data_IF_595706008554
#
_entry.id   IF_595706008554
#
_cell.length_a   1.000
_cell.length_b   1.000
_cell.length_c   1.000
_cell.angle_alpha   90.00
_cell.angle_beta   90.00
_cell.angle_gamma   90.00
#
_symmetry.space_group_name_H-M   'P 1'
#
loop_
_entity.id
_entity.type
_entity.pdbx_description
1 polymer ?
#
# COMPACT_ATOMS: atom_id res chain seq x y z
N UNK A 1 30.03 9.35 -12.01
CA UNK A 1 28.56 8.02 -11.66
C UNK A 1 29.24 6.92 -10.32
N UNK A 2 30.16 7.49 -9.13
CA UNK A 2 30.45 7.02 -8.19
C UNK A 2 29.94 7.38 -7.16
N UNK A 3 29.06 8.67 -7.53
CA UNK A 3 28.34 9.37 -5.94
C UNK A 3 27.43 8.72 -5.37
N UNK A 4 26.29 8.40 -6.35
CA UNK A 4 25.22 7.82 -5.73
C UNK A 4 25.38 6.65 -5.04
N UNK A 5 26.06 5.75 -5.36
CA UNK A 5 26.36 4.44 -4.62
C UNK A 5 27.25 4.89 -3.45
N UNK A 6 28.14 5.57 -3.44
CA UNK A 6 28.79 5.85 -2.07
C UNK A 6 28.17 7.03 -1.25
N UNK A 7 26.80 7.67 -1.85
CA UNK A 7 26.07 8.23 -1.26
C UNK A 7 24.84 7.41 0.13
N UNK A 8 24.66 6.20 -0.75
CA UNK A 8 23.95 4.72 -0.42
C UNK A 8 24.67 4.58 1.28
N UNK A 9 25.82 4.16 1.00
CA UNK A 9 26.64 3.36 1.80
C UNK A 9 26.75 4.45 3.33
N UNK A 10 26.90 5.91 3.03
CA UNK A 10 27.11 6.74 3.49
C UNK A 10 25.75 7.63 4.27
N UNK A 11 24.54 7.39 4.13
CA UNK A 11 23.33 7.31 4.71
C UNK A 11 23.29 5.89 5.29
N UNK A 12 23.54 6.42 6.73
CA UNK A 12 23.32 5.68 7.80
C UNK A 12 22.21 5.72 7.98
N UNK A 13 21.21 5.04 7.50
CA UNK A 13 19.33 5.08 7.41
C UNK A 13 19.20 5.25 8.75
N UNK A 14 18.93 6.97 8.97
CA UNK A 14 18.24 7.03 10.43
C UNK A 14 17.16 5.72 10.79
N UNK A 15 17.13 4.78 11.78
CA UNK A 15 16.33 3.69 11.86
C UNK A 15 15.13 4.18 12.16
N UNK A 16 13.65 3.69 11.53
CA UNK A 16 12.81 4.30 11.97
C UNK A 16 12.13 2.62 12.07
N UNK A 17 10.73 2.38 12.42
CA UNK A 17 9.87 1.53 12.92
C UNK A 17 8.80 1.14 13.83
N UNK A 18 7.97 0.37 14.26
CA UNK A 18 7.26 0.45 15.16
C UNK A 18 7.89 -0.13 16.33
N UNK A 19 8.12 0.53 17.81
CA UNK A 19 8.25 -0.04 19.00
C UNK A 19 7.71 -0.59 19.92
N UNK A 20 6.05 -0.26 19.98
CA UNK A 20 5.27 -1.16 20.32
C UNK A 20 4.08 -1.42 19.45
N UNK A 21 3.24 -2.15 18.95
CA UNK A 21 1.81 -2.61 18.38
C UNK A 21 0.89 -3.02 19.51
N UNK A 22 -0.02 -2.75 19.66
CA UNK A 22 -1.45 -2.55 20.08
C UNK A 22 -2.27 -3.04 19.66
N UNK A 23 -3.52 -3.81 20.08
CA UNK A 23 -4.46 -4.12 18.88
C UNK A 23 -5.84 -4.40 20.09
N UNK A 24 -6.79 -3.88 19.53
CA UNK A 24 -8.20 -3.89 20.19
C UNK A 24 -9.61 -4.19 19.04
N UNK A 25 -10.14 -5.12 19.88
CA UNK A 25 -10.98 -5.65 19.08
C UNK A 25 -10.45 -6.22 17.13
N UNK A 26 -9.39 -5.97 16.88
CA UNK A 26 -9.17 -6.59 15.35
C UNK A 26 -8.57 -7.63 14.93
N UNK A 27 -9.89 -8.24 14.03
CA UNK A 27 -9.45 -9.21 13.15
C UNK A 27 -9.97 -10.59 14.38
N UNK A 28 -9.07 -11.45 14.86
CA UNK A 28 -8.95 -12.43 15.93
C UNK A 28 -8.60 -11.93 16.92
N UNK A 29 -7.77 -10.95 17.50
CA UNK A 29 -7.75 -10.63 18.63
C UNK A 29 -8.42 -9.64 19.59
N UNK A 30 -9.02 -10.17 20.27
CA UNK A 30 -9.24 -9.30 21.27
C UNK A 30 -8.71 -8.05 21.71
N UNK A 31 -7.57 -8.36 22.29
CA UNK A 31 -6.09 -7.77 22.72
C UNK A 31 -5.37 -8.34 22.54
N UNK A 32 -4.11 -7.32 21.96
CA UNK A 32 -2.92 -8.07 21.95
C UNK A 32 -1.85 -6.82 21.73
N UNK A 33 -0.62 -7.01 23.15
CA UNK A 33 0.40 -5.68 22.88
C UNK A 33 1.74 -6.47 22.58
N UNK A 34 2.31 -6.30 21.85
CA UNK A 34 3.90 -6.33 21.09
C UNK A 34 4.78 -5.40 21.59
N UNK A 35 5.75 -5.74 21.78
CA UNK A 35 7.07 -4.49 22.26
C UNK A 35 8.29 -5.38 21.09
N UNK A 36 8.76 -4.61 20.44
CA UNK A 36 9.63 -4.73 19.27
C UNK A 36 10.50 -4.15 19.05
N UNK A 37 11.92 -4.10 18.34
CA UNK A 37 13.02 -3.60 18.24
C UNK A 37 12.86 -3.32 16.87
N UNK A 38 13.86 -2.06 16.55
CA UNK A 38 14.45 -1.69 15.15
C UNK A 38 14.86 -2.45 14.47
N UNK A 39 14.92 -4.05 14.41
CA UNK A 39 15.33 -5.10 13.57
C UNK A 39 14.32 -5.49 12.96
N UNK A 40 14.84 -6.73 12.47
CA UNK A 40 13.62 -7.78 11.89
C UNK A 40 13.06 -8.54 12.93
N UNK A 41 11.62 -8.65 12.65
CA UNK A 41 10.48 -9.56 13.36
C UNK A 41 10.01 -10.51 12.56
N UNK A 42 10.23 -11.63 13.01
CA UNK A 42 10.48 -13.13 12.52
C UNK A 42 8.80 -13.44 13.26
N UNK A 43 7.19 -13.52 13.11
CA UNK A 43 6.43 -14.23 13.68
C UNK A 43 5.60 -15.71 12.52
N UNK A 44 6.27 -16.45 13.67
CA UNK A 44 5.75 -18.20 13.12
C UNK A 44 4.48 -18.23 13.66
N UNK A 45 3.88 -19.73 13.34
CA UNK A 45 2.77 -20.35 13.62
C UNK A 45 2.26 -21.31 12.39
N UNK A 46 1.09 -21.63 12.89
CA UNK A 46 -0.08 -22.26 11.50
C UNK A 46 -0.19 -21.98 11.14
N UNK A 47 -1.09 -22.34 9.95
CA UNK A 47 -1.51 -21.55 9.03
C UNK A 47 -3.32 -21.37 9.85
N UNK A 48 -3.91 -19.79 9.69
CA UNK A 48 -4.83 -19.12 9.85
C UNK A 48 -4.76 -18.89 11.65
N UNK A 49 -3.83 -18.98 12.01
CA UNK A 49 -3.02 -18.70 13.83
C UNK A 49 -3.47 -17.10 13.91
N UNK A 50 -3.40 -16.07 12.55
CA UNK A 50 -3.36 -14.58 12.72
C UNK A 50 -2.33 -13.93 12.51
N UNK A 51 -1.13 -14.61 12.14
CA UNK A 51 0.44 -13.80 11.87
C UNK A 51 -0.22 -12.82 10.85
N UNK A 52 -0.92 -13.01 9.57
CA UNK A 52 -1.33 -11.74 8.87
C UNK A 52 -1.98 -10.79 9.24
N UNK A 53 -2.48 -11.21 10.35
CA UNK A 53 -3.66 -10.45 10.99
C UNK A 53 -2.52 -8.54 11.32
N UNK A 54 -1.42 -9.53 12.03
CA UNK A 54 -0.38 -8.79 12.74
C UNK A 54 -0.12 -8.00 11.58
N UNK A 55 0.58 -8.12 10.70
CA UNK A 55 1.03 -7.34 9.52
C UNK A 55 -0.15 -6.39 9.16
N UNK A 56 -2.09 -6.95 9.10
CA UNK A 56 -2.22 -6.40 8.40
C UNK A 56 -2.96 -4.81 9.27
N UNK A 57 -2.74 -5.11 11.12
CA UNK A 57 -2.48 -3.81 11.59
C UNK A 57 -1.46 -3.28 11.54
N UNK A 58 -0.50 -3.38 11.38
CA UNK A 58 0.54 -2.48 11.06
C UNK A 58 0.57 -1.81 9.66
N UNK A 59 0.33 -2.30 8.55
CA UNK A 59 -0.33 -1.94 7.67
C UNK A 59 -1.22 -1.03 7.61
N UNK A 60 -2.19 -0.72 8.95
CA UNK A 60 -3.18 0.55 9.35
C UNK A 60 -2.80 1.56 9.53
N UNK A 61 -1.51 1.37 10.42
CA UNK A 61 -0.50 3.05 10.39
C UNK A 61 0.01 3.64 9.01
N UNK A 62 -0.11 3.32 8.47
CA UNK A 62 -0.50 4.22 7.22
C UNK A 62 -1.37 4.26 6.45
N UNK A 63 -1.63 5.54 5.54
CA UNK A 63 -2.49 6.11 4.51
C UNK A 63 -2.87 4.99 3.85
N UNK A 64 -4.47 4.83 3.69
CA UNK A 64 -4.93 3.59 2.59
C UNK A 64 -6.04 2.70 3.59
N UNK A 65 -6.26 1.76 2.76
CA UNK A 65 -7.12 0.39 3.26
C UNK A 65 -6.32 -0.70 3.84
N UNK A 66 -5.27 -0.41 4.34
CA UNK A 66 -4.48 -1.61 4.69
C UNK A 66 -4.03 -2.77 4.10
N UNK A 67 -3.21 -3.58 4.04
CA UNK A 67 -2.30 -4.67 2.94
C UNK A 67 -3.63 -5.22 2.35
N UNK A 68 -4.93 -5.72 2.83
CA UNK A 68 -5.77 -6.53 2.25
C UNK A 68 -7.08 -5.85 1.51
N UNK A 69 -6.76 -4.50 1.96
CA UNK A 69 -7.91 -3.45 1.01
C UNK A 69 -9.70 -4.00 1.56
N UNK A 70 -9.57 -4.31 2.69
CA UNK A 70 -10.54 -4.78 3.64
C UNK A 70 -11.60 -3.33 3.51
N UNK A 71 -13.20 -4.32 3.65
CA UNK A 71 -13.71 -2.65 4.54
C UNK A 71 -13.76 -2.47 5.67
N UNK A 72 -13.97 -1.51 6.71
CA UNK A 72 -13.53 -1.65 7.75
C UNK A 72 -14.05 -1.55 8.52
N UNK A 73 -15.89 -2.56 8.51
CA UNK A 73 -16.88 -2.70 9.04
C UNK A 73 -16.09 -4.45 9.08
N UNK A 74 -15.78 -5.01 7.98
CA UNK A 74 -14.97 -6.59 7.88
C UNK A 74 -13.63 -6.45 9.02
N UNK A 75 -12.93 -5.68 9.25
CA UNK A 75 -11.88 -6.05 10.25
C UNK A 75 -12.62 -5.52 11.98
N UNK A 76 -13.53 -5.72 12.41
CA UNK A 76 -13.39 -5.87 13.73
C UNK A 76 -13.55 -7.20 13.86
N UNK A 77 -13.36 -7.71 15.40
CA UNK A 77 -13.29 -8.69 15.33
C UNK A 77 -14.58 -9.39 15.59
N UNK A 78 -14.68 -10.85 14.86
CA UNK A 78 -15.91 -11.51 15.02
C UNK A 78 -15.97 -12.44 16.07
N UNK A 79 -16.64 -12.20 16.81
CA UNK A 79 -16.84 -13.73 17.99
C UNK A 79 -17.96 -14.51 17.63
N UNK A 80 -18.10 -15.53 17.70
CA UNK A 80 -18.88 -16.63 16.83
C UNK A 80 -19.73 -16.49 18.01
N UNK A 81 -21.18 -16.52 18.26
CA UNK A 81 -22.54 -16.43 18.97
C UNK A 81 -22.48 -17.90 19.77
N UNK A 82 -21.61 -18.01 20.67
CA UNK A 82 -21.31 -19.14 21.38
C UNK A 82 -22.42 -19.08 23.07
N UNK A 83 -23.53 -19.80 22.83
CA UNK A 83 -24.56 -20.13 24.38
C UNK A 83 -24.80 -18.80 24.92
N UNK A 84 -26.25 -18.57 25.08
CA UNK A 84 -27.35 -18.33 25.77
C UNK A 84 -26.61 -17.20 27.30
N UNK A 85 -27.21 -16.03 26.47
CA UNK A 85 -27.46 -14.71 28.30
C UNK A 85 -25.76 -14.17 28.14
N UNK A 86 -24.78 -13.64 27.40
CA UNK A 86 -23.59 -12.99 27.48
C UNK A 86 -23.64 -12.50 25.95
N UNK A 87 -24.25 -11.84 25.41
CA UNK A 87 -23.97 -11.19 24.18
C UNK A 87 -23.58 -9.71 24.44
N UNK A 88 -22.15 -9.58 24.78
CA UNK A 88 -21.58 -8.54 24.44
C UNK A 88 -21.34 -8.35 22.86
N UNK A 89 -22.04 -7.55 22.00
CA UNK A 89 -21.54 -7.22 20.78
C UNK A 89 -20.07 -6.42 20.87
N UNK A 90 -19.15 -6.80 20.59
CA UNK A 90 -18.06 -5.68 20.70
C UNK A 90 -18.86 -4.53 19.69
N UNK A 91 -18.68 -3.38 20.12
CA UNK A 91 -19.87 -1.81 19.89
C UNK A 91 -19.44 -2.06 18.36
N UNK A 92 -18.40 -2.92 17.42
CA UNK A 92 -18.16 -2.97 16.36
C UNK A 92 -17.00 -1.72 16.27
N UNK A 93 -16.40 -1.71 17.01
CA UNK A 93 -15.36 -0.62 16.93
C UNK A 93 -13.98 -1.93 17.04
N UNK A 94 -13.30 -1.22 16.87
CA UNK A 94 -11.56 -1.83 16.49
C UNK A 94 -10.95 -1.00 16.46
N UNK A 95 -9.84 -0.99 17.28
CA UNK A 95 -8.27 0.12 16.94
C UNK A 95 -7.16 -0.67 17.09
N UNK A 96 -6.45 0.19 16.36
CA UNK A 96 -4.85 -0.28 16.27
C UNK A 96 -4.12 0.50 16.40
N UNK A 97 -3.25 0.88 17.64
CA UNK A 97 -1.92 1.89 18.13
C UNK A 97 -0.71 1.21 18.40
N UNK A 98 0.33 2.04 17.41
CA UNK A 98 1.43 2.31 18.25
C UNK A 98 2.46 2.91 18.38
N UNK A 99 3.36 2.89 19.00
CA UNK A 99 4.61 3.76 19.54
C UNK A 99 5.40 3.68 18.10
N UNK A 100 5.55 4.48 17.27
CA UNK A 100 6.80 4.81 16.04
C UNK A 100 8.08 6.13 16.65
N UNK A 101 8.90 4.84 16.42
CA UNK A 101 10.32 5.41 16.43
C UNK A 101 10.70 5.91 14.69
N UNK A 102 11.00 7.35 14.88
CA UNK A 102 11.51 7.94 13.64
C UNK A 102 12.75 8.89 14.41
N UNK A 103 13.64 8.93 13.52
CA UNK A 103 14.50 9.85 13.70
C UNK A 103 15.58 10.32 14.73
N UNK A 104 15.25 9.42 15.97
CA UNK A 104 15.49 10.01 17.59
C UNK A 104 14.17 10.33 18.24
N UNK A 105 13.01 10.74 17.52
CA UNK A 105 11.95 10.64 18.33
C UNK A 105 10.83 9.57 18.59
N UNK A 106 9.77 9.74 19.38
CA UNK A 106 9.39 8.82 19.87
C UNK A 106 7.41 8.91 19.45
N UNK A 107 6.92 9.15 18.19
CA UNK A 107 5.21 9.26 18.39
C UNK A 107 4.39 7.99 18.53
N UNK A 108 2.99 8.54 19.58
CA UNK A 108 2.53 8.23 19.34
C UNK A 108 0.81 7.77 18.16
N UNK A 109 0.96 6.77 17.33
CA UNK A 109 -0.09 6.83 16.28
C UNK A 109 -0.79 5.90 16.68
N UNK A 110 -2.40 6.49 16.14
CA UNK A 110 -3.40 5.55 17.07
C UNK A 110 -4.67 5.92 15.39
N UNK A 111 -5.46 4.35 15.55
CA UNK A 111 -6.40 3.99 14.22
C UNK A 111 -7.42 3.65 14.58
N UNK A 112 -8.59 3.96 14.53
CA UNK A 112 -9.76 3.40 14.94
C UNK A 112 -10.81 3.30 14.26
N UNK A 113 -12.27 2.54 13.80
CA UNK A 113 -13.26 3.30 13.60
C UNK A 113 -14.29 3.37 14.34
N UNK A 114 -14.75 4.83 14.52
CA UNK A 114 -15.93 4.86 15.12
C UNK A 114 -17.02 4.75 14.33
N UNK A 115 -17.78 4.42 15.73
CA UNK A 115 -20.03 4.10 15.22
C UNK A 115 -19.91 5.03 15.21
N UNK A 116 -20.79 5.53 13.91
CA UNK A 116 -21.54 6.77 13.83
C UNK A 116 -22.54 6.49 15.06
N UNK A 117 -23.47 7.42 15.61
CA UNK A 117 -24.67 7.29 16.72
C UNK A 117 -25.65 6.77 14.96
N UNK A 118 -26.41 5.61 15.40
CA UNK A 118 -27.71 5.32 14.67
C UNK A 118 -28.41 6.06 14.99
N UNK A 119 -28.38 7.25 14.00
CA UNK A 119 -30.15 7.90 13.45
C UNK A 119 -30.69 7.46 12.99
N UNK A 120 -32.17 7.29 13.75
CA UNK A 120 -32.92 5.94 13.39
C UNK A 120 -33.32 5.84 11.67
N UNK A 121 -33.32 6.96 10.62
CA UNK A 121 -33.42 7.09 9.83
C UNK A 121 -32.94 6.67 8.15
N UNK A 122 -31.35 6.29 8.71
CA UNK A 122 -30.13 6.08 7.48
C UNK A 122 -29.68 4.11 7.62
N UNK A 123 -30.97 3.55 7.97
CA UNK A 123 -30.65 1.97 7.63
C UNK A 123 -29.40 1.85 6.75
N UNK A 124 -29.21 2.60 5.35
CA UNK A 124 -28.22 1.75 4.42
C UNK A 124 -26.92 2.51 4.37
N UNK A 125 -26.80 3.55 5.49
CA UNK A 125 -25.04 4.60 4.67
C UNK A 125 -24.54 4.48 6.28
N UNK A 126 -25.00 3.57 7.38
CA UNK A 126 -23.87 3.63 8.59
C UNK A 126 -22.41 3.50 8.04
N UNK A 127 -21.90 4.60 7.62
CA UNK A 127 -19.73 5.03 7.30
C UNK A 127 -19.51 4.92 8.31
N UNK A 128 -18.70 3.56 8.73
CA UNK A 128 -17.54 3.55 9.50
C UNK A 128 -17.28 4.41 9.49
N UNK A 129 -16.48 5.70 9.74
CA UNK A 129 -15.26 6.39 9.67
C UNK A 129 -14.25 6.26 10.35
N UNK A 130 -12.90 5.72 9.63
CA UNK A 130 -10.84 5.69 10.16
C UNK A 130 -11.00 6.95 10.67
N UNK A 131 -11.01 6.99 12.18
CA UNK A 131 -10.23 7.86 12.85
C UNK A 131 -8.74 7.79 12.75
N UNK A 132 -7.50 8.70 13.20
CA UNK A 132 -6.19 8.80 13.06
C UNK A 132 -6.01 9.36 14.45
N UNK A 133 -5.11 9.33 14.96
CA UNK A 133 -5.01 10.08 16.17
C UNK A 133 -3.02 10.40 16.46
N UNK A 134 -2.12 11.06 16.25
CA UNK A 134 -0.91 11.44 16.23
C UNK A 134 -0.81 12.44 17.81
N UNK A 135 0.02 11.36 18.56
CA UNK A 135 0.13 12.18 19.98
C UNK A 135 -0.88 12.43 20.97
N UNK A 136 -2.04 12.02 20.73
CA UNK A 136 -3.48 12.12 21.43
C UNK A 136 -4.63 13.11 20.43
N UNK A 137 -3.35 13.69 19.87
CA UNK A 137 -4.50 14.74 18.71
C UNK A 137 -5.26 14.14 17.60
N UNK A 138 -6.44 14.59 17.22
CA UNK A 138 -7.08 13.92 16.24
C UNK A 138 -6.07 14.95 14.88
N UNK A 139 -5.77 13.64 13.46
CA UNK A 139 -5.12 14.20 12.47
C UNK A 139 -6.03 14.87 11.42
N UNK A 140 -6.27 15.52 10.54
CA UNK A 140 -7.00 16.50 9.67
C UNK A 140 -7.04 15.00 8.33
N UNK A 141 -6.15 14.79 8.57
CA UNK A 141 -6.30 13.14 7.19
C UNK A 141 -5.69 11.97 7.68
N UNK A 142 -5.99 10.82 6.87
CA UNK A 142 -5.44 10.28 7.33
C UNK A 142 -3.74 9.60 6.52
N UNK A 143 -3.45 11.15 5.92
CA UNK A 143 -2.27 11.04 4.63
C UNK A 143 -1.09 11.86 5.38
N UNK A 144 -1.94 12.34 6.94
CA UNK A 144 -0.99 13.06 7.93
C UNK A 144 0.07 11.59 8.26
N UNK A 145 -0.38 10.16 8.62
CA UNK A 145 0.43 9.38 8.69
C UNK A 145 1.95 8.97 7.87
N UNK A 146 1.48 9.15 6.54
CA UNK A 146 2.68 8.94 5.73
C UNK A 146 4.14 10.03 5.89
N UNK A 147 3.94 10.83 7.10
CA UNK A 147 4.97 11.74 7.78
C UNK A 147 5.82 11.18 8.79
N UNK A 148 5.28 9.94 9.66
CA UNK A 148 5.50 9.33 10.96
C UNK A 148 5.75 8.10 10.17
N UNK A 149 5.31 7.25 9.47
CA UNK A 149 5.79 5.94 9.12
C UNK A 149 4.89 5.76 7.35
N UNK A 150 5.79 4.57 7.09
CA UNK A 150 6.00 4.24 5.68
C UNK A 150 5.71 2.88 6.04
N UNK A 151 5.30 2.30 5.12
CA UNK A 151 5.01 0.50 5.41
C UNK A 151 4.89 0.26 3.58
N UNK A 152 5.70 -0.70 3.36
CA UNK A 152 5.78 -1.70 2.04
C UNK A 152 5.29 -3.06 2.34
N UNK A 153 4.44 -4.12 1.27
CA UNK A 153 4.20 -4.79 1.57
C UNK A 153 4.34 -5.79 0.13
N UNK A 154 4.64 -6.62 0.74
CA UNK A 154 4.28 -8.14 -0.22
C UNK A 154 3.61 -9.30 0.71
N UNK A 155 2.37 -9.79 -0.38
CA UNK A 155 1.87 -10.87 0.35
C UNK A 155 1.39 -12.41 -0.81
N UNK A 156 1.17 -12.86 -0.63
CA UNK A 156 0.64 -14.14 -1.64
C UNK A 156 -0.18 -13.53 -2.47
N UNK A 157 -1.33 -12.78 -2.00
CA UNK A 157 -2.23 -11.80 -3.53
C UNK A 157 -1.31 -11.35 -4.63
N UNK A 158 -0.44 -11.32 -4.34
CA UNK A 158 0.65 -10.08 -5.17
C UNK A 158 1.25 -11.13 -5.91
N UNK A 159 1.14 -12.28 -6.10
CA UNK A 159 1.89 -13.53 -6.65
C UNK A 159 1.21 -13.60 -8.47
N UNK A 160 0.05 -13.26 -8.10
CA UNK A 160 -0.92 -13.03 -9.62
C UNK A 160 -0.73 -11.13 -10.18
N UNK A 161 0.10 -10.55 -9.50
CA UNK A 161 0.24 -9.09 -9.89
C UNK A 161 0.18 -8.86 -11.30
N UNK A 162 0.86 -9.05 -12.43
CA UNK A 162 1.52 -9.55 -12.96
C UNK A 162 0.59 -9.84 -14.30
N UNK A 163 0.04 -11.08 -13.60
CA UNK A 163 -1.02 -12.00 -15.05
C UNK A 163 -2.31 -11.32 -14.63
N UNK A 164 -2.74 -10.65 -13.45
CA UNK A 164 -4.16 -10.11 -13.30
C UNK A 164 -4.30 -8.63 -14.24
N UNK A 165 -5.95 -8.21 -14.04
CA UNK A 165 -5.97 -7.05 -14.54
C UNK A 165 -5.29 -5.98 -14.47
N UNK A 166 -5.37 -4.46 -14.95
CA UNK A 166 -4.70 -3.35 -14.93
C UNK A 166 -4.84 -2.32 -13.58
N UNK A 167 -6.12 -2.94 -12.95
CA UNK A 167 -6.62 -2.23 -12.02
C UNK A 167 -5.23 -3.09 -10.41
N UNK A 168 -5.34 -4.09 -10.20
CA UNK A 168 -4.60 -4.45 -8.90
C UNK A 168 -2.85 -3.86 -9.18
N UNK A 169 -2.22 -3.58 -10.50
CA UNK A 169 -1.01 -3.21 -11.09
C UNK A 169 -1.37 -1.42 -10.47
N UNK A 170 -2.28 -1.00 -11.02
CA UNK A 170 -2.23 0.57 -10.68
C UNK A 170 -2.54 0.99 -9.44
N UNK A 171 -3.13 -0.42 -8.27
CA UNK A 171 -3.37 -0.04 -6.76
C UNK A 171 -2.31 0.11 -6.41
N UNK A 172 -1.08 -1.13 -6.85
CA UNK A 172 0.22 -1.21 -6.66
C UNK A 172 1.25 -0.19 -6.68
N UNK A 173 0.83 0.53 -7.96
CA UNK A 173 1.85 1.48 -8.24
C UNK A 173 1.50 3.00 -7.37
N UNK A 174 -0.17 2.94 -7.39
CA UNK A 174 -0.33 3.94 -6.45
C UNK A 174 0.28 4.05 -4.76
N UNK A 175 0.02 2.92 -4.40
CA UNK A 175 0.68 2.61 -3.01
C UNK A 175 2.27 3.21 -2.92
N UNK A 176 3.10 2.83 -4.30
CA UNK A 176 4.36 3.26 -3.84
C UNK A 176 4.80 4.67 -4.45
N UNK A 177 3.64 5.69 -4.47
CA UNK A 177 3.39 6.85 -4.99
C UNK A 177 3.27 7.29 -3.55
N UNK A 178 2.16 7.21 -2.87
CA UNK A 178 2.00 6.97 -1.62
C UNK A 178 3.00 7.79 -0.29
N UNK A 179 3.98 6.63 -0.67
CA UNK A 179 5.55 7.22 0.17
C UNK A 179 6.25 8.41 -0.34
N UNK A 180 6.19 9.67 -0.79
CA UNK A 180 6.27 10.35 -1.69
C UNK A 180 5.35 11.62 -1.58
N UNK A 181 4.02 11.85 -1.72
CA UNK A 181 3.17 12.29 -2.09
C UNK A 181 1.82 11.56 -1.25
N UNK A 182 1.38 12.52 -0.11
CA UNK A 182 0.79 12.38 1.06
C UNK A 182 -0.57 12.57 0.33
N UNK A 183 -0.53 13.46 -0.51
CA UNK A 183 -2.06 13.56 -0.91
C UNK A 183 -2.13 13.05 -2.08
N UNK A 184 -1.53 11.77 -2.65
CA UNK A 184 -1.90 11.43 -3.69
C UNK A 184 -2.98 10.12 -3.56
N UNK A 185 -3.48 9.63 -2.47
CA UNK A 185 -4.25 8.76 -1.89
C UNK A 185 -5.50 9.73 -1.84
N UNK A 186 -5.36 10.59 -1.72
CA UNK A 186 -6.95 11.70 -1.40
C UNK A 186 -7.31 12.06 -3.11
N UNK A 187 -6.27 12.13 -3.59
CA UNK A 187 -6.36 12.39 -5.52
C UNK A 187 -7.08 11.40 -5.97
N UNK A 188 -6.53 10.26 -5.67
CA UNK A 188 -7.38 9.00 -6.46
C UNK A 188 -8.51 9.01 -5.54
N UNK A 189 -9.09 8.96 -4.57
CA UNK A 189 -10.33 8.76 -3.72
C UNK A 189 -11.03 9.69 -4.78
N UNK A 190 -10.80 10.81 -4.67
CA UNK A 190 -11.62 11.81 -5.31
C UNK A 190 -11.89 11.60 -6.50
N UNK A 191 -10.48 11.23 -7.40
CA UNK A 191 -11.25 11.23 -8.73
C UNK A 191 -12.15 10.07 -8.75
N UNK A 192 -12.22 8.89 -8.25
CA UNK A 192 -12.81 7.88 -8.51
C UNK A 192 -14.39 8.07 -8.04
N UNK A 193 -14.77 8.91 -7.14
CA UNK A 193 -15.50 9.75 -6.42
C UNK A 193 -16.80 10.25 -7.45
N UNK A 194 -15.39 11.22 -8.51
CA UNK A 194 -16.58 12.26 -9.39
C UNK A 194 -16.19 11.75 -10.25
N UNK A 195 -15.58 10.45 -10.92
CA UNK A 195 -15.89 9.41 -11.97
C UNK A 195 -17.03 8.97 -11.84
N UNK A 196 -17.62 8.50 -10.63
CA UNK A 196 -18.78 8.02 -10.27
C UNK A 196 -20.00 8.70 -10.25
N UNK A 197 -19.54 9.96 -9.96
CA UNK A 197 -20.78 10.91 -9.89
C UNK A 197 -21.47 11.43 -11.51
N UNK A 198 -20.28 11.23 -12.17
CA UNK A 198 -20.36 11.79 -13.24
C UNK A 198 -20.81 10.78 -14.57
N UNK A 199 -20.53 9.49 -14.24
CA UNK A 199 -20.83 8.29 -14.87
C UNK A 199 -22.56 7.87 -14.30
N UNK A 200 -22.43 7.94 -13.20
CA UNK A 200 -23.99 8.03 -12.92
C UNK A 200 -24.61 9.34 -13.29
N UNK A 201 -24.39 10.38 -13.51
CA UNK A 201 -24.96 11.51 -14.12
C UNK A 201 -25.35 11.49 -15.45
N UNK A 202 -24.72 10.74 -16.24
CA UNK A 202 -25.07 10.62 -17.73
C UNK A 202 -26.14 9.63 -17.36
N UNK A 203 -25.94 8.05 -17.07
CA UNK A 203 -26.33 7.15 -16.72
C UNK A 203 -28.16 7.51 -16.40
N UNK A 204 -28.08 7.94 -15.75
CA UNK A 204 -29.80 8.61 -14.69
C UNK A 204 -30.28 9.37 -15.86
N UNK A 205 -29.66 10.47 -16.22
CA UNK A 205 -30.23 11.43 -17.73
C UNK A 205 -30.73 10.68 -18.45
N UNK A 206 -29.98 10.07 -19.02
CA UNK A 206 -29.77 8.90 -20.24
C UNK A 206 -28.92 10.26 -21.14
N UNK A 207 -28.02 10.78 -20.66
CA UNK A 207 -27.13 11.86 -21.95
C UNK A 207 -27.50 13.48 -21.65
N UNK A 208 -29.12 13.28 -20.74
CA UNK A 208 -29.79 14.87 -21.00
C UNK A 208 -29.64 15.69 -19.42
N UNK A 209 -28.38 15.53 -18.75
CA UNK A 209 -27.68 16.06 -17.67
C UNK A 209 -27.55 17.49 -17.96
N UNK A 210 -27.56 18.54 -17.11
CA UNK A 210 -27.58 19.75 -17.08
C UNK A 210 -25.81 19.80 -17.53
N UNK A 211 -25.46 20.75 -18.32
CA UNK A 211 -24.14 20.96 -18.86
C UNK A 211 -22.86 21.58 -18.16
N UNK A 212 -23.48 22.98 -17.50
CA UNK A 212 -22.45 23.74 -16.69
C UNK A 212 -22.41 22.42 -15.41
N UNK A 213 -23.02 21.93 -15.28
CA UNK A 213 -22.69 20.08 -14.20
C UNK A 213 -21.46 19.30 -14.18
N UNK A 214 -22.19 18.99 -16.00
CA UNK A 214 -20.69 18.00 -16.17
C UNK A 214 -19.64 18.71 -16.27
N UNK A 215 -19.64 19.70 -17.08
CA UNK A 215 -18.67 20.74 -17.41
C UNK A 215 -17.96 20.84 -16.11
N UNK A 216 -18.03 21.23 -14.80
CA UNK A 216 -17.26 21.05 -14.00
C UNK A 216 -16.94 19.80 -12.86
N UNK A 217 -17.93 19.40 -13.10
CA UNK A 217 -16.81 18.00 -12.74
C UNK A 217 -16.33 17.36 -14.14
N UNK A 218 -16.03 17.99 -15.10
CA UNK A 218 -14.88 17.20 -16.06
C UNK A 218 -14.03 17.95 -16.16
N UNK A 219 -13.69 19.29 -15.33
CA UNK A 219 -12.69 20.07 -15.39
C UNK A 219 -11.88 19.77 -14.09
N UNK A 220 -12.96 19.33 -13.15
CA UNK A 220 -11.88 18.95 -11.68
C UNK A 220 -11.73 17.10 -11.88
N UNK A 221 -12.04 16.52 -12.60
CA UNK A 221 -11.65 15.48 -13.28
C UNK A 221 -10.21 15.44 -13.71
N UNK A 222 -10.23 16.79 -14.51
CA UNK A 222 -9.34 16.84 -15.91
C UNK A 222 -8.13 17.36 -14.74
N UNK A 223 -8.20 18.35 -14.04
CA UNK A 223 -6.75 18.71 -12.88
C UNK A 223 -6.44 17.82 -12.01
N UNK A 224 -7.23 16.85 -11.92
CA UNK A 224 -6.87 16.12 -10.21
C UNK A 224 -6.20 14.22 -11.18
N UNK A 225 -6.56 14.20 -12.47
CA UNK A 225 -6.18 13.33 -13.21
C UNK A 225 -4.76 13.27 -13.57
N UNK A 226 -4.53 14.48 -14.42
CA UNK A 226 -2.89 15.14 -14.85
C UNK A 226 -2.25 14.77 -13.60
N UNK A 227 -2.95 15.71 -12.41
CA UNK A 227 -1.97 15.33 -11.00
C UNK A 227 -1.54 13.80 -11.20
N UNK A 228 -2.61 13.33 -10.78
CA UNK A 228 -2.30 11.46 -10.53
C UNK A 228 -1.43 11.13 -11.58
N UNK A 229 -1.36 11.17 -12.83
CA UNK A 229 -0.34 10.88 -13.80
C UNK A 229 0.87 11.43 -13.90
N UNK A 230 0.76 12.37 -13.49
CA UNK A 230 2.38 13.38 -13.05
C UNK A 230 2.89 12.85 -12.03
N UNK A 231 2.52 12.31 -10.56
CA UNK A 231 3.06 11.69 -9.85
C UNK A 231 3.14 10.06 -10.31
N UNK A 232 2.57 9.43 -10.71
CA UNK A 232 3.14 8.31 -11.39
C UNK A 232 4.08 8.42 -12.12
N UNK A 233 4.45 8.75 -12.69
CA UNK A 233 5.39 9.26 -14.23
C UNK A 233 6.16 9.44 -13.22
N UNK A 234 6.69 10.79 -12.23
CA UNK A 234 7.51 10.61 -11.45
C UNK A 234 8.44 9.23 -10.84
N UNK A 235 7.52 9.01 -10.17
CA UNK A 235 7.67 7.93 -9.34
C UNK A 235 8.42 6.68 -10.31
N UNK A 236 7.74 6.48 -10.94
CA UNK A 236 8.77 5.57 -12.16
C UNK A 236 9.88 5.79 -12.95
N UNK A 237 10.02 7.32 -12.87
CA UNK A 237 11.30 7.57 -13.45
C UNK A 237 12.43 7.32 -12.23
N UNK A 238 11.97 7.86 -10.77
CA UNK A 238 12.89 7.54 -9.94
C UNK A 238 13.28 5.95 -9.86
N UNK A 239 12.23 5.38 -9.68
CA UNK A 239 12.71 3.66 -9.64
C UNK A 239 13.13 3.51 -10.64
N UNK A 240 12.85 3.54 -12.11
CA UNK A 240 13.91 3.11 -12.72
C UNK A 240 15.45 3.59 -13.03
N UNK A 241 15.66 5.02 -12.53
CA UNK A 241 17.26 5.43 -11.99
C UNK A 241 17.88 5.03 -10.86
N UNK A 242 17.07 3.95 -9.98
CA UNK A 242 17.50 3.40 -8.69
C UNK A 242 18.06 1.72 -9.25
N UNK A 243 16.91 1.29 -10.17
CA UNK A 243 16.85 0.18 -10.34
C UNK A 243 18.39 -0.18 -11.64
N UNK A 244 18.83 0.95 -12.89
CA UNK A 244 19.37 0.99 -13.62
C UNK A 244 21.07 0.84 -12.84
N UNK A 245 20.81 1.58 -11.88
CA UNK A 245 22.38 1.77 -11.08
C UNK A 245 22.33 0.05 -9.84
N UNK A 246 21.53 -0.54 -9.67
CA UNK A 246 22.04 -1.74 -9.25
C UNK A 246 22.45 -3.38 -10.09
N UNK A 247 23.20 -4.20 -9.48
CA UNK A 247 23.92 -4.88 -10.24
C UNK A 247 22.33 -5.92 -10.28
N UNK A 248 22.67 -6.26 -11.63
CA UNK A 248 22.14 -7.72 -12.06
C UNK A 248 22.38 -9.23 -11.49
N UNK A 249 22.26 -9.03 -10.45
CA UNK A 249 22.96 -10.12 -9.24
C UNK A 249 21.34 -11.03 -8.87
N UNK A 250 21.39 -11.42 -7.38
CA UNK A 250 20.21 -12.50 -7.28
C UNK A 250 18.34 -11.97 -7.46
N UNK A 251 18.59 -11.16 -7.81
CA UNK A 251 17.11 -10.10 -8.22
C UNK A 251 17.47 -9.38 -9.22
N UNK A 252 16.75 -9.90 -9.84
CA UNK A 252 16.94 -9.24 -11.50
C UNK A 252 16.61 -7.52 -11.80
N UNK A 253 17.16 -6.74 -12.67
CA UNK A 253 16.21 -5.78 -12.73
C UNK A 253 15.36 -5.88 -13.92
N UNK A 254 14.51 -4.58 -13.53
CA UNK A 254 13.47 -4.73 -14.34
C UNK A 254 13.11 -3.07 -15.43
N UNK A 255 12.25 -3.13 -16.02
CA UNK A 255 12.20 -1.64 -16.40
C UNK A 255 10.93 -1.51 -16.71
N UNK A 256 10.35 -0.74 -15.92
CA UNK A 256 9.13 0.17 -15.67
C UNK A 256 8.49 1.38 -16.85
N UNK A 257 7.15 0.70 -16.55
CA UNK A 257 6.82 1.99 -17.62
C UNK A 257 5.34 1.97 -17.31
N UNK A 258 5.00 3.21 -17.91
CA UNK A 258 2.93 3.19 -18.04
C UNK A 258 2.26 3.54 -19.26
N UNK A 259 1.64 2.74 -19.48
CA UNK A 259 0.96 2.50 -20.66
C UNK A 259 -0.79 3.33 -20.43
N UNK A 260 -0.67 4.55 -20.67
CA UNK A 260 -1.99 5.16 -20.07
C UNK A 260 -1.83 6.41 -21.25
N UNK A 261 -3.14 7.00 -21.47
CA UNK A 261 -3.20 8.03 -22.36
C UNK A 261 -2.87 9.48 -21.81
N UNK A 262 -3.32 9.80 -20.64
CA UNK A 262 -2.57 11.17 -20.44
C UNK A 262 -1.36 11.01 -20.02
N UNK A 263 -0.45 10.15 -19.16
CA UNK A 263 1.18 9.89 -19.11
C UNK A 263 1.61 10.24 -19.97
N UNK A 264 0.96 9.37 -21.59
CA UNK A 264 1.77 9.44 -22.78
C UNK A 264 1.33 11.24 -23.31
N UNK A 265 0.41 12.01 -22.89
CA UNK A 265 0.31 13.14 -23.33
C UNK A 265 1.39 14.33 -22.63
N UNK A 266 1.59 13.88 -21.21
CA UNK A 266 2.43 14.26 -20.39
C UNK A 266 4.07 14.53 -21.03
N UNK A 267 4.16 13.54 -21.64
CA UNK A 267 5.80 13.58 -22.74
C UNK A 267 5.54 14.28 -23.95
N UNK A 268 4.46 15.27 -24.39
CA UNK A 268 4.24 15.64 -25.70
C UNK A 268 4.23 17.66 -25.05
N UNK A 269 3.28 17.36 -24.25
CA UNK A 269 2.83 18.89 -23.92
C UNK A 269 2.71 19.41 -22.27
N UNK A 270 3.13 20.63 -22.07
CA UNK A 270 2.71 20.96 -20.54
C UNK A 270 1.59 20.56 -19.92
N UNK A 271 1.38 20.89 -18.34
CA UNK A 271 0.60 20.10 -17.81
C UNK A 271 -1.02 20.80 -17.94
N UNK A 272 -0.49 22.30 -18.10
CA UNK A 272 -2.33 22.59 -19.15
C UNK A 272 -2.78 22.42 -19.81
N UNK A 273 -2.03 22.16 -20.85
CA UNK A 273 -2.31 21.89 -22.08
C UNK A 273 -2.92 20.28 -21.99
N UNK A 274 -2.66 19.79 -21.11
CA UNK A 274 -2.91 18.10 -20.77
C UNK A 274 -4.19 18.01 -20.80
N UNK A 275 -4.45 19.24 -19.20
CA UNK A 275 -5.61 19.26 -18.87
C UNK A 275 -6.96 20.01 -19.98
N UNK A 276 -6.58 20.46 -20.35
CA UNK A 276 -7.73 20.84 -21.63
C UNK A 276 -7.68 19.94 -22.56
N UNK A 277 -6.75 19.17 -22.94
CA UNK A 277 -6.92 17.66 -23.67
C UNK A 277 -7.64 16.72 -22.92
N UNK A 278 -7.59 16.45 -22.18
CA UNK A 278 -8.82 15.61 -20.79
C UNK A 278 -9.58 16.31 -21.03
N UNK A 279 -9.83 17.28 -20.43
CA UNK A 279 -11.72 17.91 -20.44
C UNK A 279 -12.19 17.82 -22.04
N UNK A 280 -11.52 18.16 -22.69
CA UNK A 280 -12.13 18.13 -24.04
C UNK A 280 -12.70 16.17 -24.68
N UNK A 281 -11.76 15.23 -24.38
CA UNK A 281 -11.78 13.66 -24.04
C UNK A 281 -12.43 13.34 -23.17
N UNK A 282 -12.85 13.57 -21.94
CA UNK A 282 -14.37 13.29 -21.08
C UNK A 282 -15.72 13.95 -21.93
N UNK A 283 -15.42 15.48 -22.25
CA UNK A 283 -17.12 15.73 -22.85
C UNK A 283 -16.70 14.65 -24.32
N UNK A 284 -16.02 14.13 -25.08
CA UNK A 284 -16.56 13.29 -26.00
C UNK A 284 -16.92 12.09 -25.59
N UNK A 285 -16.06 11.38 -24.43
CA UNK A 285 -16.42 9.94 -23.72
C UNK A 285 -17.60 10.00 -23.48
N UNK A 286 -18.86 11.02 -22.95
CA UNK A 286 -20.33 10.90 -22.44
C UNK A 286 -20.27 10.24 -22.99
N UNK A 287 -20.98 9.93 -24.73
CA UNK A 287 -21.56 9.22 -25.47
C UNK A 287 -21.17 7.58 -25.20
N UNK A 288 -19.70 7.62 -25.06
CA UNK A 288 -19.42 6.02 -24.76
C UNK A 288 -20.18 5.39 -23.40
N UNK A 289 -20.20 6.48 -22.91
CA UNK A 289 -20.45 6.23 -20.69
C UNK A 289 -22.18 5.36 -21.34
N UNK A 290 -22.67 6.17 -22.58
CA UNK A 290 -24.20 6.03 -22.52
C UNK A 290 -24.55 4.32 -23.15
N UNK A 291 -23.33 3.97 -24.28
CA UNK A 291 -23.39 2.76 -24.47
C UNK A 291 -22.41 1.54 -23.72
N UNK A 292 -22.39 1.73 -22.44
CA UNK A 292 -21.62 0.99 -21.47
C UNK A 292 -20.27 0.69 -21.85
N UNK A 293 -19.72 1.59 -22.84
CA UNK A 293 -18.53 1.17 -23.20
C UNK A 293 -17.53 1.99 -22.13
N UNK A 294 -15.95 1.42 -22.57
CA UNK A 294 -14.72 1.61 -21.15
C UNK A 294 -14.37 3.13 -21.39
N UNK A 295 -14.65 4.41 -20.90
CA UNK A 295 -14.26 5.48 -20.72
C UNK A 295 -12.59 5.24 -20.02
N UNK A 296 -11.46 5.95 -21.04
CA UNK A 296 -9.87 5.96 -20.94
C UNK A 296 -9.54 7.06 -20.34
N UNK A 297 -8.96 6.96 -19.47
CA UNK A 297 -8.19 7.97 -18.61
C UNK A 297 -7.56 7.77 -17.36
N UNK A 298 -7.11 8.36 -16.61
CA UNK A 298 -5.92 7.50 -15.38
C UNK A 298 -6.64 6.42 -15.02
N UNK A 299 -7.43 6.31 -14.76
CA UNK A 299 -8.38 4.86 -13.97
C UNK A 299 -8.34 3.75 -14.86
N UNK A 300 -7.70 3.73 -16.31
CA UNK A 300 -7.21 2.82 -16.96
C UNK A 300 -6.04 2.96 -17.17
N UNK A 301 -4.87 4.04 -16.69
CA UNK A 301 -3.35 3.33 -17.16
C UNK A 301 -3.24 2.54 -16.25
N UNK A 302 -2.29 1.52 -17.09
CA UNK A 302 -1.61 0.30 -16.90
C UNK A 302 -0.02 0.06 -16.55
N UNK A 303 0.78 -0.50 -15.50
CA UNK A 303 1.67 -0.66 -14.88
C UNK A 303 2.71 -1.59 -15.56
N UNK A 304 3.03 -1.24 -16.17
CA UNK A 304 4.22 -2.46 -17.33
C UNK A 304 5.04 -2.89 -16.77
N UNK A 305 5.47 -4.02 -16.32
CA UNK A 305 6.84 -4.71 -15.76
C UNK A 305 7.85 -5.29 -17.04
N UNK A 306 8.65 -5.25 -17.04
CA UNK A 306 9.76 -5.96 -18.28
C UNK A 306 11.05 -6.03 -17.82
N UNK A 307 11.30 -7.70 -17.71
CA UNK A 307 12.10 -8.44 -17.51
C UNK A 307 13.43 -8.01 -18.22
N UNK A 308 13.88 -6.79 -17.70
CA UNK A 308 15.31 -6.44 -18.27
C UNK A 308 16.56 -7.39 -19.51
N UNK A 309 16.85 -8.35 -18.42
CA UNK A 309 17.91 -9.45 -18.64
C UNK A 309 17.35 -9.82 -20.82
N UNK A 310 16.06 -10.46 -20.39
CA UNK A 310 15.06 -11.20 -20.81
C UNK A 310 14.17 -10.94 -21.68
N UNK A 311 14.12 -9.39 -22.04
CA UNK A 311 13.53 -8.72 -22.85
C UNK A 311 11.89 -9.19 -23.06
N UNK A 312 11.63 -9.34 -21.90
CA UNK A 312 10.21 -10.23 -21.79
C UNK A 312 9.46 -9.82 -20.40
N UNK A 313 7.80 -9.52 -20.84
CA UNK A 313 7.24 -8.78 -20.05
C UNK A 313 7.10 -9.85 -18.92
N UNK A 314 6.74 -9.36 -17.18
CA UNK A 314 6.71 -9.79 -16.49
C UNK A 314 5.28 -10.86 -16.51
N UNK A 315 3.87 -10.45 -16.96
CA UNK A 315 3.13 -11.64 -17.13
C UNK A 315 3.60 -13.05 -17.95
N UNK A 316 4.71 -13.24 -18.73
CA UNK A 316 5.10 -14.34 -19.42
C UNK A 316 6.01 -15.11 -18.79
N UNK A 317 6.34 -14.29 -17.52
CA UNK A 317 7.59 -14.96 -16.39
C UNK A 317 7.08 -15.86 -15.36
N UNK A 318 7.42 -17.44 -15.28
CA UNK A 318 7.71 -17.91 -13.91
C UNK A 318 6.86 -17.33 -12.67
N UNK A 319 6.23 -17.94 -12.02
CA UNK A 319 5.82 -17.76 -10.59
C UNK A 319 6.78 -16.76 -9.85
N UNK A 320 8.17 -18.37 -9.52
CA UNK A 320 9.54 -17.48 -9.37
C UNK A 320 10.09 -16.29 -9.41
N UNK A 321 10.10 -15.73 -11.16
CA UNK A 321 10.21 -14.59 -11.84
C UNK A 321 9.73 -13.45 -11.49
N UNK A 322 8.25 -13.69 -11.69
CA UNK A 322 7.63 -13.11 -10.93
C UNK A 322 7.68 -12.36 -9.49
N UNK A 323 7.96 -13.31 -8.64
CA UNK A 323 8.44 -13.28 -7.02
C UNK A 323 9.26 -12.19 -7.09
N UNK A 324 10.67 -12.80 -7.74
CA UNK A 324 11.75 -12.01 -7.86
C UNK A 324 11.53 -10.82 -8.27
N UNK A 325 10.96 -10.26 -9.38
CA UNK A 325 10.52 -9.07 -9.97
C UNK A 325 9.92 -7.97 -9.29
N UNK A 326 9.15 -8.43 -8.31
CA UNK A 326 8.54 -7.64 -7.58
C UNK A 326 9.37 -7.10 -6.33
N UNK A 327 9.97 -8.24 -5.97
CA UNK A 327 11.57 -7.61 -4.34
C UNK A 327 12.25 -7.29 -4.93
N UNK A 328 12.74 -7.14 -6.44
CA UNK A 328 13.47 -5.81 -6.82
C UNK A 328 13.09 -4.29 -6.53
N UNK A 329 11.88 -4.63 -7.54
CA UNK A 329 10.88 -3.26 -7.25
C UNK A 329 10.52 -2.28 -5.74
N UNK A 330 10.42 -3.56 -4.60
CA UNK A 330 10.50 -3.08 -3.17
C UNK A 330 11.68 -2.61 -2.85
N UNK A 331 12.79 -3.38 -3.10
CA UNK A 331 14.14 -3.31 -2.86
C UNK A 331 13.99 -1.76 -3.68
N UNK A 332 14.07 -1.18 -4.47
CA UNK A 332 14.11 -0.35 -5.34
C UNK A 332 14.03 1.17 -5.01
N UNK A 333 12.11 0.65 -4.22
CA UNK A 333 11.22 1.62 -3.64
C UNK A 333 11.99 1.90 -2.18
N UNK A 334 12.64 1.30 -1.24
CA UNK A 334 13.16 1.10 0.07
C UNK A 334 14.04 1.90 -0.15
N UNK A 335 15.27 1.92 -1.14
CA UNK A 335 16.36 2.55 -1.45
C UNK A 335 16.33 4.17 -1.76
N UNK A 336 15.41 4.10 -2.35
CA UNK A 336 14.55 5.21 -3.09
C UNK A 336 13.98 6.44 -1.92
N UNK A 337 13.25 5.98 -0.84
CA UNK A 337 12.95 6.24 0.44
C UNK A 337 13.69 6.81 1.11
N UNK A 338 14.69 5.83 1.42
CA UNK A 338 15.77 5.95 2.19
C UNK A 338 16.43 7.19 1.57
N UNK A 339 16.86 7.41 0.67
CA UNK A 339 17.33 8.95 0.04
C UNK A 339 16.86 9.66 -0.23
N UNK A 340 15.45 9.84 -0.22
CA UNK A 340 14.96 11.00 -0.47
C UNK A 340 13.96 11.40 1.09
N UNK A 341 13.92 10.84 1.59
CA UNK A 341 12.94 10.85 2.76
C UNK A 341 13.72 10.79 3.96
N UNK A 342 14.89 10.28 3.98
CA UNK A 342 15.66 10.07 5.47
C UNK A 342 15.41 8.99 6.07
N UNK A 343 14.62 8.26 6.12
CA UNK A 343 13.97 6.78 6.75
C UNK A 343 13.49 6.02 5.61
N UNK A 344 13.78 4.76 6.50
CA UNK A 344 13.33 3.25 5.58
C UNK A 344 11.75 2.76 5.95
N UNK A 345 10.94 2.58 5.17
CA UNK A 345 9.89 2.27 5.53
C UNK A 345 9.84 0.65 6.35
N UNK A 346 8.78 0.28 6.97
CA UNK A 346 8.81 -0.83 7.36
C UNK A 346 8.32 -2.08 6.39
N UNK A 347 8.88 -2.72 6.39
CA UNK A 347 8.74 -3.94 5.47
C UNK A 347 7.86 -4.89 5.81
N UNK A 348 6.76 -5.53 5.44
CA UNK A 348 5.41 -6.50 5.80
C UNK A 348 5.71 -7.25 4.92
N UNK A 349 6.38 -8.22 5.30
CA UNK A 349 6.71 -9.88 4.40
C UNK A 349 5.68 -11.09 4.51
N UNK A 350 4.17 -11.13 4.16
CA UNK A 350 3.50 -12.20 4.57
C UNK A 350 3.71 -13.71 3.90
N UNK A 351 4.20 -14.99 4.09
CA UNK A 351 4.56 -16.04 3.78
C UNK A 351 5.41 -15.54 2.93
N UNK A 352 6.14 -14.94 2.16
CA UNK A 352 7.17 -14.76 1.67
C UNK A 352 8.36 -15.83 1.22
N UNK A 353 8.81 -16.07 2.60
CA UNK A 353 9.62 -17.19 2.10
C UNK A 353 9.40 -18.52 1.79
N UNK A 354 8.08 -18.62 1.77
CA UNK A 354 7.23 -20.29 1.11
C UNK A 354 7.47 -20.40 -0.14
N UNK A 355 7.99 -19.50 -0.65
CA UNK A 355 7.84 -19.65 -2.29
C UNK A 355 9.34 -18.93 -3.55
N UNK A 356 10.30 -18.78 -2.31
CA UNK A 356 11.53 -18.54 -2.51
C UNK A 356 12.76 -19.76 -2.15
N UNK A 357 13.16 -19.58 -2.99
CA UNK A 357 14.47 -21.18 -3.64
C UNK A 357 15.38 -20.19 -2.14
N UNK A 358 16.21 -21.00 -1.78
CA UNK A 358 17.48 -20.76 -0.10
C UNK A 358 18.10 -19.36 -0.49
N UNK A 359 18.82 -19.51 -2.13
CA UNK A 359 19.22 -18.46 -2.17
C UNK A 359 18.64 -17.23 -2.27
N UNK A 360 17.93 -17.08 -2.97
CA UNK A 360 16.85 -16.07 -3.22
C UNK A 360 16.45 -14.99 -1.25
N UNK A 361 16.19 -16.15 -0.42
CA UNK A 361 15.81 -16.20 0.56
C UNK A 361 16.43 -15.24 1.65
N UNK A 362 17.72 -15.77 1.44
CA UNK A 362 19.20 -15.74 2.16
C UNK A 362 19.26 -14.26 1.82
N UNK A 363 19.65 -13.80 0.43
CA UNK A 363 20.13 -12.37 0.04
C UNK A 363 18.49 -11.49 0.34
N UNK A 364 17.66 -11.71 0.31
CA UNK A 364 16.57 -10.90 0.77
C UNK A 364 17.00 -10.63 2.22
N UNK A 365 17.29 -11.71 3.36
CA UNK A 365 17.40 -11.39 4.75
C UNK A 365 18.33 -10.33 4.88
N UNK A 366 19.75 -11.08 3.89
CA UNK A 366 20.72 -10.11 3.98
C UNK A 366 20.68 -8.49 3.45
N UNK A 367 19.71 -8.32 2.33
CA UNK A 367 19.68 -7.02 2.12
C UNK A 367 18.35 -6.07 3.08
N UNK A 368 17.57 -6.93 3.89
CA UNK A 368 17.15 -6.09 4.63
C UNK A 368 18.10 -5.64 5.66
N UNK A 369 19.06 -6.60 6.06
CA UNK A 369 20.25 -6.30 7.65
C UNK A 369 20.90 -5.26 6.92
N UNK A 370 21.47 -5.21 5.52
CA UNK A 370 22.19 -3.88 4.85
C UNK A 370 21.63 -2.58 5.14
N UNK A 371 20.42 -2.93 5.01
CA UNK A 371 19.46 -1.37 4.79
C UNK A 371 19.01 -1.46 6.23
N UNK A 372 19.39 -2.15 7.56
CA UNK A 372 18.62 -1.87 8.76
C UNK A 372 17.33 -1.74 8.67
N UNK A 373 16.65 -2.36 7.79
CA UNK A 373 15.05 -2.32 7.84
C UNK A 373 14.25 -2.95 8.83
N UNK A 374 13.42 -2.16 9.51
CA UNK A 374 12.38 -3.30 10.69
C UNK A 374 11.78 -3.93 9.24
N UNK A 375 12.07 -5.46 9.34
CA UNK A 375 10.87 -6.23 8.56
C UNK A 375 10.09 -6.73 9.42
N UNK A 376 8.51 -6.76 9.58
CA UNK A 376 7.61 -7.99 9.70
C UNK A 376 7.23 -9.26 8.65
N UNK A 377 7.86 -10.32 9.33
CA UNK A 377 7.82 -11.39 8.15
C UNK A 377 7.21 -12.56 8.64
N UNK A 378 6.18 -13.25 8.24
CA UNK A 378 5.61 -14.23 8.74
C UNK A 378 6.11 -15.37 7.98
N UNK A 379 5.72 -16.89 8.88
CA UNK A 379 6.07 -18.03 8.35
C UNK A 379 5.58 -19.21 9.01
N UNK A 380 5.48 -20.31 8.47
CA UNK A 380 4.93 -21.41 9.01
C UNK A 380 6.43 -22.21 10.05
N UNK A 381 7.66 -21.77 9.43
CA UNK A 381 8.78 -22.84 10.15
C UNK A 381 9.58 -21.62 10.52
N UNK A 382 9.77 -22.13 11.42
CA UNK A 382 11.14 -20.59 12.23
C UNK A 382 12.68 -21.45 11.86
N UNK A 383 12.82 -22.21 11.33
CA UNK A 383 14.03 -22.94 11.08
C UNK A 383 14.92 -22.13 9.95
N UNK A 384 14.17 -21.57 8.84
CA UNK A 384 14.35 -21.14 7.88
C UNK A 384 14.83 -19.71 8.48
N UNK A 385 15.08 -19.47 9.42
CA UNK A 385 15.51 -17.53 9.91
C UNK A 385 16.42 -18.07 11.11
N UNK A 386 17.13 -19.18 11.29
CA UNK A 386 18.15 -19.79 11.79
C UNK A 386 19.47 -18.28 11.81
N UNK A 387 19.73 -17.65 10.31
CA UNK A 387 20.90 -17.07 10.25
C UNK A 387 20.74 -15.76 11.33
N UNK A 388 19.16 -15.45 11.44
CA UNK A 388 18.74 -14.01 12.47
C UNK A 388 18.30 -14.67 13.97
N UNK A 389 18.85 -15.75 14.33
CA UNK A 389 18.57 -16.01 15.28
C UNK A 389 18.64 -14.41 16.87
N UNK A 390 19.81 -13.77 16.68
CA UNK A 390 20.64 -12.98 17.46
C UNK A 390 20.48 -11.41 16.72
N UNK A 391 19.82 -11.62 15.71
CA UNK A 391 19.42 -10.14 14.85
C UNK A 391 17.98 -9.35 14.23
N UNK A 392 16.93 -10.42 14.86
CA UNK A 392 15.79 -10.49 15.11
C UNK A 392 14.58 -10.43 16.08
N UNK A 393 13.71 -10.00 16.29
CA UNK A 393 12.83 -10.61 17.37
C UNK A 393 11.57 -11.49 16.77
N UNK A 394 12.00 -13.06 17.80
CA UNK A 394 10.72 -14.08 17.55
C UNK A 394 9.73 -13.88 18.41
N UNK A 395 8.51 -14.33 17.41
CA UNK A 395 7.46 -14.31 18.15
C UNK A 395 6.68 -15.75 17.24
N UNK A 396 6.32 -16.31 18.74
CA UNK A 396 5.09 -17.55 17.94
C UNK A 396 3.23 -17.20 18.20
N UNK A 397 2.35 -17.37 17.40
CA UNK A 397 1.23 -17.03 17.08
C UNK A 397 0.47 -18.57 17.44
N UNK A 398 -0.17 -19.03 18.49
CA UNK A 398 -0.83 -20.30 18.76
C UNK A 398 -1.81 -19.54 19.11
N UNK A 399 -2.84 -20.21 19.03
CA UNK A 399 -4.46 -20.12 19.22
C UNK A 399 -5.45 -18.66 19.36
N UNK A 400 -4.40 -17.73 18.92
CA UNK A 400 -4.04 -16.43 19.17
C UNK A 400 -3.87 -15.53 20.36
N UNK A 401 -3.02 -16.48 20.47
CA UNK A 401 -1.75 -16.03 21.99
C UNK A 401 -0.65 -15.78 20.75
N UNK A 402 -0.03 -14.42 21.54
CA UNK A 402 1.45 -14.16 21.20
C UNK A 402 2.21 -14.25 21.97
N UNK A 403 3.33 -15.47 21.63
CA UNK A 403 4.47 -15.47 23.05
C UNK A 403 5.93 -15.21 22.07
N UNK A 404 6.81 -14.32 22.87
CA UNK A 404 7.85 -13.78 22.84
C UNK A 404 8.88 -14.84 22.62
N UNK A 405 9.48 -15.47 21.81
CA UNK A 405 10.99 -16.73 21.72
C UNK A 405 12.34 -16.08 22.20
#
# INVERSE_FOLDING_TARGET
MNSLAQNIQSVTSKKSGVTRLTLTDFRNYAFLRLNTNLRPIIITGENGSGKTNILEAVSFLTPGRGLRGARLADIRRFTPAVVENDYHPSNGSWAVSAMVYKNGDDFEIGTAVENAPKDDDDEINGYNKRIVKIDGQKASSQGELGQYVSAIWLTPQMDRLFRGGSQPRRSFLDRLVFAFDNEHAKRTANFEHLYKQWYQLIKSTNGRADNAWLEGIEENMAAIGVAIAAARREQIARLNSFIENEPDDVFPNVILELDGTIEKMLDKMPAVDVEDFYVDKLKKERRNVLYNDGVDGVNRTDFKVTYKKKHMPAELCSTGEQKSLLISIILAQTKCQILYQGFAPVLLLDEITAHLDDIKREALLDKIKDLGLQAWITSTNQEIFNSLKNEADFFEVKNNIVTQR
#
